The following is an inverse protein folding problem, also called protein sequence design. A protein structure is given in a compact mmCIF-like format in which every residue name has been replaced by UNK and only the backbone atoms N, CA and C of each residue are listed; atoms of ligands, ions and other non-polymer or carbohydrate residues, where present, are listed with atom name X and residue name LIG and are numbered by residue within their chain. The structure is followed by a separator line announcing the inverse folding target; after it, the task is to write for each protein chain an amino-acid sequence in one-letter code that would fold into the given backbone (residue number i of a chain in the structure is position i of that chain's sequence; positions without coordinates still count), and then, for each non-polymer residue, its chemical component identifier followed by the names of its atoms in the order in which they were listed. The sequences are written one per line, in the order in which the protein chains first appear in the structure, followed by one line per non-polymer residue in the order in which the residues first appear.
data_IF_676801123871
#
_entry.id   IF_676801123871
#
_cell.length_a   1.000
_cell.length_b   1.000
_cell.length_c   1.000
_cell.angle_alpha   90.00
_cell.angle_beta   90.00
_cell.angle_gamma   90.00
#
_symmetry.space_group_name_H-M   'P 1'
#
loop_
_entity.id
_entity.type
_entity.pdbx_description
1 polymer ?
#
# COMPACT_ATOMS: atom_id res chain seq x y z
N UNK A 1 -2.70 1.60 12.53
CA UNK A 1 -1.73 2.65 12.90
C UNK A 1 -2.13 3.42 14.23
N UNK A 2 -1.69 3.32 15.54
CA UNK A 2 -1.73 3.69 16.53
C UNK A 2 -1.40 4.62 16.41
N UNK A 3 -1.03 6.17 16.52
CA UNK A 3 -0.58 7.32 16.78
C UNK A 3 -0.10 7.14 18.13
N UNK A 4 -0.17 6.54 18.58
CA UNK A 4 0.96 6.57 20.11
C UNK A 4 2.18 7.36 19.57
N UNK A 5 2.32 9.08 20.62
CA UNK A 5 3.56 9.83 20.45
C UNK A 5 3.35 11.11 20.27
N UNK A 6 2.50 10.89 19.20
CA UNK A 6 2.20 12.73 18.70
C UNK A 6 2.13 13.28 19.98
N UNK A 7 2.88 14.44 20.24
CA UNK A 7 2.52 15.30 21.25
C UNK A 7 2.04 16.67 20.32
N UNK A 8 0.86 17.16 21.20
CA UNK A 8 0.14 18.18 20.28
C UNK A 8 1.12 19.41 19.72
N UNK A 9 1.92 19.93 19.82
CA UNK A 9 2.41 20.86 19.31
C UNK A 9 3.37 20.80 18.09
N UNK A 10 3.91 19.37 17.65
CA UNK A 10 4.69 19.22 16.45
C UNK A 10 3.52 20.07 15.03
N UNK A 11 3.36 21.29 15.02
CA UNK A 11 3.09 21.58 13.70
C UNK A 11 3.56 21.09 12.37
N UNK A 12 4.57 20.44 12.50
CA UNK A 12 5.32 20.22 11.19
C UNK A 12 5.87 18.72 10.85
N UNK A 13 4.68 17.57 11.22
CA UNK A 13 4.53 16.11 10.85
C UNK A 13 4.14 15.74 9.45
N UNK A 14 5.40 15.76 8.82
CA UNK A 14 5.27 15.31 7.30
C UNK A 14 5.07 13.72 7.54
N UNK A 15 3.18 13.79 7.54
CA UNK A 15 2.46 12.21 7.09
C UNK A 15 2.56 11.61 5.89
N UNK A 16 3.22 10.85 5.50
CA UNK A 16 3.31 10.52 4.14
C UNK A 16 2.13 8.88 4.11
N UNK A 17 1.47 8.73 2.84
CA UNK A 17 0.39 7.87 2.91
C UNK A 17 1.95 6.98 1.58
N UNK A 18 1.24 5.36 2.17
CA UNK A 18 1.21 4.34 0.93
C UNK A 18 2.99 4.34 1.17
N UNK A 19 3.50 4.33 -0.32
CA UNK A 19 4.94 3.66 -0.43
C UNK A 19 5.61 5.06 -1.47
N UNK A 20 6.34 5.38 -1.43
CA UNK A 20 7.28 6.44 -2.06
C UNK A 20 6.39 7.79 -3.19
N UNK A 21 5.23 7.92 -2.25
CA UNK A 21 4.06 9.15 -2.77
C UNK A 21 2.88 8.28 -3.72
N UNK A 22 3.21 6.93 -3.77
CA UNK A 22 1.82 5.87 -4.51
C UNK A 22 1.26 5.24 -3.16
N UNK A 23 -0.07 4.43 -3.71
CA UNK A 23 -1.08 3.71 -2.87
C UNK A 23 -0.02 2.33 -2.72
N UNK A 24 -0.05 1.57 -1.41
CA UNK A 24 0.61 0.33 -1.81
C UNK A 24 -0.57 -0.58 -0.94
N UNK A 25 -0.22 -1.58 -2.04
CA UNK A 25 -1.46 -2.86 -1.52
C UNK A 25 -0.24 -3.97 -0.63
N UNK A 26 -1.09 -4.97 0.24
CA UNK A 26 -0.51 -6.04 0.91
C UNK A 26 -1.53 -7.23 0.58
N UNK A 27 -1.28 -8.05 0.55
CA UNK A 27 -1.90 -9.03 -0.21
C UNK A 27 -2.66 -9.81 1.29
N UNK A 28 -3.62 -9.50 1.84
CA UNK A 28 -4.55 -10.54 2.83
C UNK A 28 -4.13 -12.18 2.95
N UNK A 29 -4.18 -13.17 3.77
CA UNK A 29 -4.11 -14.64 3.79
C UNK A 29 -4.97 -14.78 2.96
N UNK A 30 -6.60 -13.99 2.64
CA UNK A 30 -7.82 -14.89 1.91
C UNK A 30 -8.19 -13.64 0.63
N UNK A 31 -7.46 -12.88 0.64
CA UNK A 31 -7.45 -12.14 -1.18
C UNK A 31 -7.29 -12.91 -2.36
N UNK A 32 -8.01 -12.66 -3.24
CA UNK A 32 -7.77 -13.04 -4.60
C UNK A 32 -6.52 -12.06 -4.75
N UNK A 33 -5.43 -12.10 -4.74
CA UNK A 33 -4.42 -10.76 -4.73
C UNK A 33 -3.88 -11.01 -6.30
N UNK A 34 -3.72 -12.07 -7.16
CA UNK A 34 -4.19 -11.46 -9.06
C UNK A 34 -5.12 -11.06 -9.12
N UNK A 35 -6.62 -11.17 -8.86
CA UNK A 35 -7.33 -10.53 -9.31
C UNK A 35 -7.28 -9.02 -9.11
N UNK A 36 -6.69 -8.85 -7.96
CA UNK A 36 -6.62 -7.41 -7.61
C UNK A 36 -5.57 -6.31 -7.98
N UNK A 37 -4.35 -6.89 -8.20
CA UNK A 37 -3.25 -6.27 -8.93
C UNK A 37 -3.64 -6.08 -10.69
N UNK A 38 -4.32 -7.05 -11.27
CA UNK A 38 -4.71 -7.01 -12.35
C UNK A 38 -5.53 -5.80 -12.69
N UNK A 39 -6.39 -5.84 -11.81
CA UNK A 39 -7.45 -4.53 -11.30
C UNK A 39 -6.93 -3.55 -11.55
N UNK A 40 -5.84 -3.20 -10.60
CA UNK A 40 -4.77 -2.43 -10.22
C UNK A 40 -4.05 -1.46 -11.46
N UNK A 41 -2.97 -3.04 -12.62
CA UNK A 41 -2.83 -2.78 -13.38
C UNK A 41 -3.73 -2.35 -14.81
N UNK A 42 -4.84 -2.27 -14.77
CA UNK A 42 -5.64 -1.81 -16.17
C UNK A 42 -6.39 -0.60 -15.55
N UNK A 43 -6.53 -0.13 -14.20
CA UNK A 43 -7.02 0.95 -14.01
C UNK A 43 -6.09 2.15 -13.55
N UNK A 44 -4.76 1.83 -13.24
CA UNK A 44 -4.46 3.01 -12.42
C UNK A 44 -2.73 2.92 -13.60
N UNK A 45 -2.68 1.35 -13.72
CA UNK A 45 -1.24 1.27 -14.91
C UNK A 45 -0.58 0.89 -13.71
N UNK A 46 0.80 -0.21 -14.17
CA UNK A 46 1.63 -1.23 -13.97
C UNK A 46 2.60 -0.20 -12.58
N UNK A 47 3.00 1.19 -12.86
CA UNK A 47 3.96 1.70 -12.38
C UNK A 47 3.45 2.83 -11.13
N UNK A 48 2.19 2.60 -11.00
CA UNK A 48 1.08 3.88 -10.51
C UNK A 48 0.89 3.12 -8.91
N UNK A 49 1.17 1.61 -8.06
CA UNK A 49 1.31 1.38 -7.40
C UNK A 49 2.32 0.47 -6.40
N UNK A 50 2.47 0.31 -5.50
CA UNK A 50 3.56 -1.01 -5.01
C UNK A 50 2.28 -1.73 -4.26
N UNK A 51 3.00 -3.10 -4.16
CA UNK A 51 2.24 -4.70 -3.67
C UNK A 51 2.94 -5.55 -3.05
N UNK A 52 2.87 -5.44 -2.27
CA UNK A 52 3.48 -7.37 -1.41
C UNK A 52 2.44 -8.36 -1.26
N UNK A 53 3.14 -9.24 -2.31
CA UNK A 53 1.95 -10.55 -2.40
C UNK A 53 2.81 -11.93 -2.13
N UNK A 54 2.07 -13.24 -2.01
CA UNK A 54 2.72 -14.52 -2.00
C UNK A 54 3.53 -14.84 -2.86
N UNK A 55 4.81 -15.46 -2.97
CA UNK A 55 5.45 -15.83 -3.68
C UNK A 55 4.87 -17.29 -3.97
N UNK A 56 4.22 -17.71 -5.22
CA UNK A 56 3.37 -18.63 -5.54
C UNK A 56 4.80 -19.35 -6.63
N UNK A 57 5.29 -20.75 -6.22
CA UNK A 57 6.23 -21.70 -6.39
C UNK A 57 5.32 -22.19 -7.85
N UNK A 58 6.03 -22.62 -9.10
CA UNK A 58 4.98 -23.26 -10.16
C UNK A 58 5.84 -24.51 -10.46
#
# INVERSE_FOLDING_TARGET
YVLEGLQNNDCDLTLEFGKDGKPFYIAGPDDDFETIIETLRKNVGEDNFHFIAPLILK
#
